data_IF_206939945589
#
_entry.id   IF_206939945589
#
_cell.length_a   1.000
_cell.length_b   1.000
_cell.length_c   1.000
_cell.angle_alpha   90.00
_cell.angle_beta   90.00
_cell.angle_gamma   90.00
#
_symmetry.space_group_name_H-M   'P 1'
#
loop_
_entity.id
_entity.type
_entity.pdbx_description
1 polymer ?
#
# COMPACT_ATOMS: atom_id res chain seq x y z
N UNK A 1 -1.21 -15.60 6.30
CA UNK A 1 -2.83 -16.24 6.13
C UNK A 1 -3.70 -16.40 7.66
N UNK A 2 -4.94 -16.18 7.35
CA UNK A 2 -5.88 -16.64 8.52
C UNK A 2 -6.54 -17.69 8.05
N UNK A 3 -6.30 -19.23 9.11
CA UNK A 3 -6.66 -20.45 8.64
C UNK A 3 -7.94 -20.93 9.03
N UNK A 4 -8.49 -20.12 9.72
CA UNK A 4 -10.22 -20.20 10.27
C UNK A 4 -10.37 -20.83 11.57
N UNK A 5 -9.18 -21.38 11.95
CA UNK A 5 -9.16 -21.93 13.07
C UNK A 5 -8.50 -21.26 14.10
N UNK A 6 -8.72 -19.78 14.01
CA UNK A 6 -8.14 -19.24 15.37
C UNK A 6 -6.67 -19.22 15.04
N UNK A 7 -6.11 -19.88 14.18
CA UNK A 7 -4.40 -19.89 13.94
C UNK A 7 -3.85 -18.71 12.87
N UNK A 8 -2.78 -18.24 12.40
CA UNK A 8 -2.64 -18.15 11.48
C UNK A 8 -0.83 -18.36 10.57
N UNK A 9 -0.84 -18.50 9.58
CA UNK A 9 0.33 -19.32 8.51
C UNK A 9 0.89 -17.88 8.38
N UNK A 10 2.46 -17.58 8.27
CA UNK A 10 3.23 -16.63 8.11
C UNK A 10 3.52 -17.61 6.73
N UNK A 11 3.08 -16.45 5.55
CA UNK A 11 3.38 -16.27 3.76
C UNK A 11 3.82 -15.67 3.60
N UNK A 12 3.96 -14.32 3.93
CA UNK A 12 4.22 -12.65 3.21
C UNK A 12 5.54 -13.42 1.99
N UNK A 13 6.76 -14.07 2.45
CA UNK A 13 7.63 -14.60 1.19
C UNK A 13 7.21 -15.20 -0.04
N UNK A 14 5.66 -15.84 0.40
CA UNK A 14 5.33 -16.68 -0.71
C UNK A 14 4.33 -15.78 -1.66
N UNK A 15 4.33 -14.34 -1.29
CA UNK A 15 3.03 -13.73 -1.99
C UNK A 15 3.73 -12.28 -2.83
N UNK A 16 4.93 -11.81 -2.10
CA UNK A 16 5.75 -10.49 -2.21
C UNK A 16 7.42 -10.81 -2.46
N UNK A 17 8.08 -10.49 -2.83
CA UNK A 17 9.47 -10.57 -3.10
C UNK A 17 10.17 -9.31 -2.01
N UNK A 18 9.47 -8.54 -1.75
CA UNK A 18 10.17 -7.75 -0.47
C UNK A 18 8.26 -6.94 0.27
N UNK A 19 8.79 -6.26 1.21
CA UNK A 19 8.29 -5.12 1.98
C UNK A 19 7.92 -3.85 2.38
N UNK A 20 7.42 -3.13 2.51
CA UNK A 20 7.97 -1.79 3.86
C UNK A 20 9.06 -2.41 5.12
N UNK A 21 9.76 -1.22 4.88
CA UNK A 21 10.51 -1.60 6.49
C UNK A 21 9.85 -0.82 8.00
N UNK A 22 9.43 0.30 7.57
CA UNK A 22 8.72 0.71 8.74
C UNK A 22 7.53 0.55 8.62
N UNK A 23 6.83 -0.24 8.52
CA UNK A 23 5.16 -0.08 7.96
C UNK A 23 4.31 0.69 8.92
N UNK A 24 3.78 1.65 8.80
CA UNK A 24 2.95 2.64 9.51
C UNK A 24 1.62 2.57 9.55
N UNK A 25 0.86 2.37 8.05
CA UNK A 25 -0.47 1.88 8.32
C UNK A 25 -0.66 0.71 6.78
N UNK A 26 -1.15 0.28 6.77
CA UNK A 26 -1.88 -0.47 5.62
C UNK A 26 -3.31 -0.46 5.67
N UNK A 27 -3.46 -0.08 3.74
CA UNK A 27 -5.15 -0.03 3.59
C UNK A 27 -5.39 -0.93 2.13
N UNK A 28 -6.52 -1.68 1.77
CA UNK A 28 -6.71 -2.64 1.01
C UNK A 28 -7.78 -2.30 0.21
N UNK A 29 -7.82 -2.42 -1.19
CA UNK A 29 -8.80 -2.09 -2.12
C UNK A 29 -8.37 -2.59 -3.62
N UNK A 30 -9.31 -2.58 -4.51
CA UNK A 30 -9.11 -3.05 -5.47
C UNK A 30 -8.94 -1.65 -6.81
N UNK A 31 -7.53 -1.42 -6.82
CA UNK A 31 -7.34 0.19 -7.01
C UNK A 31 -7.13 0.20 -9.27
N UNK A 32 -7.14 -1.24 -9.78
CA UNK A 32 -7.53 -1.29 -10.96
C UNK A 32 -8.82 -1.66 -11.14
N UNK A 33 -9.89 -1.90 -10.74
CA UNK A 33 -10.76 -2.70 -10.78
C UNK A 33 -11.24 -4.12 -11.36
N UNK A 34 -10.07 -4.65 -11.08
CA UNK A 34 -9.90 -6.38 -11.77
C UNK A 34 -10.59 -7.18 -10.75
N UNK A 35 -11.70 -6.77 -9.78
CA UNK A 35 -11.73 -7.61 -9.05
C UNK A 35 -10.97 -8.23 -7.72
N UNK A 36 -9.62 -8.12 -7.61
CA UNK A 36 -8.54 -8.64 -7.49
C UNK A 36 -7.83 -7.18 -5.99
N UNK A 37 -8.28 -7.53 -4.59
CA UNK A 37 -7.65 -6.65 -3.57
C UNK A 37 -6.15 -6.21 -3.78
N UNK A 38 -5.58 -4.83 -3.86
CA UNK A 38 -4.27 -4.86 -4.04
C UNK A 38 -4.22 -4.23 -2.56
N UNK A 39 -2.83 -4.35 -2.00
CA UNK A 39 -2.16 -3.79 -0.68
C UNK A 39 -1.52 -2.73 -0.93
N UNK A 40 -1.56 -1.42 -0.34
CA UNK A 40 -0.77 -0.40 0.20
C UNK A 40 -0.25 -0.19 1.47
N UNK A 41 0.93 -0.14 1.47
CA UNK A 41 1.60 0.02 2.93
C UNK A 41 2.15 1.67 3.11
N UNK A 42 2.17 2.11 3.97
CA UNK A 42 2.95 3.41 4.31
C UNK A 42 4.45 3.28 4.90
N UNK A 43 5.07 4.24 4.65
CA UNK A 43 6.65 4.30 5.09
C UNK A 43 7.01 5.70 5.62
N UNK A 44 8.60 6.05 5.87
CA UNK A 44 8.63 7.09 6.11
C UNK A 44 9.65 7.78 5.09
N UNK A 45 9.63 7.13 4.24
CA UNK A 45 10.45 8.09 3.06
C UNK A 45 10.32 9.21 2.18
N UNK A 46 10.86 10.72 2.95
CA UNK A 46 10.81 12.02 2.82
C UNK A 46 10.84 11.96 0.64
N UNK A 47 10.17 13.10 0.67
CA UNK A 47 9.86 13.24 -0.80
C UNK A 47 10.71 14.41 -1.03
N UNK A 48 10.86 15.39 0.05
CA UNK A 48 11.91 16.75 -0.14
C UNK A 48 13.48 16.27 0.22
N UNK A 49 13.84 16.30 -0.93
CA UNK A 49 15.67 16.61 -0.78
C UNK A 49 16.38 16.82 0.20
N UNK A 50 16.34 18.33 0.95
CA UNK A 50 16.80 18.58 2.19
C UNK A 50 16.41 17.03 3.79
N UNK A 51 15.13 16.69 3.14
CA UNK A 51 14.79 15.91 4.19
C UNK A 51 15.05 14.68 4.15
N UNK A 52 15.42 14.20 2.89
CA UNK A 52 15.54 13.24 2.38
C UNK A 52 17.18 13.14 3.04
N UNK A 53 17.97 14.33 3.03
CA UNK A 53 19.34 14.02 2.84
C UNK A 53 20.42 13.90 4.34
N UNK A 54 19.14 14.31 5.32
CA UNK A 54 19.25 14.27 6.54
C UNK A 54 18.18 13.35 7.54
N UNK A 55 17.89 12.22 6.44
CA UNK A 55 17.02 11.10 6.94
C UNK A 55 17.85 10.21 7.40
N UNK A 56 18.19 9.09 8.44
CA UNK A 56 18.02 7.85 8.86
C UNK A 56 17.20 6.98 8.14
N UNK A 57 17.20 5.90 8.08
CA UNK A 57 16.32 4.71 8.29
C UNK A 57 16.37 3.53 7.50
N UNK A 58 16.97 3.80 6.28
CA UNK A 58 17.18 2.28 5.34
C UNK A 58 18.38 1.67 6.21
N UNK A 59 18.22 0.28 6.20
CA UNK A 59 20.13 -0.43 6.48
C UNK A 59 21.01 -0.44 5.53
N UNK A 60 21.75 -0.45 6.00
CA UNK A 60 23.19 -1.08 5.37
C UNK A 60 23.06 -1.65 4.65
N UNK A 61 23.67 -2.07 2.98
CA UNK A 61 24.26 -3.55 2.56
C UNK A 61 24.23 -4.51 3.41
N UNK A 62 25.04 -4.36 4.11
CA UNK A 62 26.04 -5.41 5.31
C UNK A 62 24.38 -6.40 6.14
N UNK A 63 23.89 -4.80 6.87
CA UNK A 63 22.59 -5.53 7.89
C UNK A 63 21.48 -6.03 6.97
N UNK A 64 21.75 -5.36 5.40
CA UNK A 64 20.29 -6.42 4.46
C UNK A 64 21.04 -7.57 4.55
N UNK A 65 22.30 -8.34 4.31
CA UNK A 65 23.18 -9.54 4.20
C UNK A 65 22.36 -10.30 5.21
N UNK A 66 22.78 -9.81 6.29
CA UNK A 66 22.55 -10.25 8.24
C UNK A 66 21.21 -10.99 8.05
N UNK A 67 20.13 -10.09 7.87
CA UNK A 67 18.98 -10.15 7.84
C UNK A 67 18.50 -11.11 6.83
N UNK A 68 18.61 -11.10 5.50
CA UNK A 68 18.57 -12.15 4.63
C UNK A 68 19.41 -13.65 5.05
N UNK A 69 20.58 -13.79 6.02
CA UNK A 69 21.22 -14.96 6.26
C UNK A 69 20.42 -15.57 7.73
N UNK A 70 19.82 -14.70 8.50
CA UNK A 70 18.58 -15.00 9.35
C UNK A 70 17.23 -15.20 9.15
N UNK A 71 16.95 -15.38 7.54
CA UNK A 71 15.21 -15.48 7.10
C UNK A 71 14.86 -14.73 7.09
N UNK A 72 15.07 -13.53 7.30
CA UNK A 72 14.68 -12.01 6.76
C UNK A 72 14.33 -12.07 5.67
N UNK A 73 12.96 -11.68 5.24
CA UNK A 73 12.89 -11.13 3.48
C UNK A 73 13.68 -9.54 3.40
N UNK A 74 13.66 -9.27 2.22
CA UNK A 74 14.06 -8.17 1.83
C UNK A 74 12.73 -7.32 2.18
N UNK A 75 13.27 -5.70 2.94
CA UNK A 75 12.40 -4.43 3.37
C UNK A 75 13.19 -3.80 2.41
N UNK A 76 12.32 -2.29 2.34
CA UNK A 76 13.01 -1.16 2.38
C UNK A 76 12.44 -0.25 2.79
N UNK A 77 12.73 1.19 3.20
CA UNK A 77 12.08 2.15 3.88
C UNK A 77 11.40 3.12 3.04
N UNK A 78 10.26 3.08 2.57
CA UNK A 78 9.58 3.36 1.24
C UNK A 78 7.82 2.88 1.31
N UNK A 79 6.94 3.40 1.06
CA UNK A 79 5.90 2.75 0.38
C UNK A 79 5.94 1.98 -0.37
N UNK A 80 4.71 1.10 -0.10
CA UNK A 80 4.83 0.20 -1.43
C UNK A 80 3.48 -0.05 -2.18
N UNK A 81 2.96 -0.44 -3.08
CA UNK A 81 1.77 -0.72 -4.03
C UNK A 81 1.94 -2.20 -4.35
N UNK A 82 1.55 -2.81 -3.50
CA UNK A 82 1.43 -4.40 -4.07
C UNK A 82 0.28 -4.72 -4.96
N UNK A 83 0.28 -4.69 -5.86
CA UNK A 83 -0.81 -5.05 -6.86
C UNK A 83 -1.32 -6.22 -7.16
N UNK A 84 -2.01 -7.13 -7.04
CA UNK A 84 -2.45 -8.73 -7.30
C UNK A 84 -2.26 -8.92 -8.56
N UNK A 85 -1.43 -9.73 -8.82
CA UNK A 85 -1.16 -10.08 -10.37
C UNK A 85 -2.17 -11.74 -11.05
N UNK A 86 -3.16 -11.98 -10.13
CA UNK A 86 -4.48 -13.07 -10.00
C UNK A 86 -3.37 -14.57 -10.65
N UNK A 87 -2.10 -14.00 -10.62
CA UNK A 87 -1.22 -15.79 -10.47
C UNK A 87 -0.77 -15.96 -9.05
N UNK A 88 -1.39 -15.79 -8.18
CA UNK A 88 -0.62 -15.82 -6.52
C UNK A 88 0.63 -15.59 -5.64
N UNK A 89 0.46 -14.22 -6.74
CA UNK A 89 2.00 -13.47 -6.16
C UNK A 89 1.16 -11.60 -6.17
N UNK A 90 2.21 -10.85 -5.63
CA UNK A 90 1.91 -9.29 -5.59
C UNK A 90 2.94 -8.67 -6.30
N UNK A 91 3.25 -7.60 -7.28
CA UNK A 91 4.37 -7.07 -7.80
C UNK A 91 3.47 -5.74 -7.19
N UNK A 92 5.42 -5.06 -6.45
CA UNK A 92 5.25 -4.07 -6.22
C UNK A 92 5.12 -2.64 -7.05
N UNK A 93 4.34 -1.35 -7.28
CA UNK A 93 4.56 -0.80 -8.03
C UNK A 93 4.74 0.34 -7.64
N UNK A 94 4.90 0.60 -6.66
CA UNK A 94 5.20 1.94 -5.68
C UNK A 94 6.17 3.35 -6.61
N UNK A 95 7.05 2.73 -7.14
CA UNK A 95 8.11 3.07 -7.70
C UNK A 95 7.61 3.81 -9.27
N UNK A 96 7.08 3.15 -9.83
CA UNK A 96 6.40 3.18 -11.39
C UNK A 96 5.10 4.29 -11.45
N UNK A 97 4.72 4.02 -10.43
CA UNK A 97 3.49 5.05 -9.62
C UNK A 97 3.62 6.35 -8.98
N UNK A 98 4.77 6.52 -8.76
CA UNK A 98 5.91 7.55 -8.09
C UNK A 98 4.86 8.17 -7.05
N UNK A 99 4.41 6.98 -6.01
CA UNK A 99 3.71 6.76 -4.74
C UNK A 99 4.82 6.26 -3.61
N UNK A 100 5.67 5.86 -3.88
CA UNK A 100 6.55 5.46 -2.98
C UNK A 100 7.04 6.32 -1.89
N UNK A 101 6.98 7.83 -1.64
CA UNK A 101 7.81 8.58 -0.94
C UNK A 101 6.58 9.90 -0.73
N UNK A 102 5.92 9.72 0.66
CA UNK A 102 5.39 10.48 1.41
C UNK A 102 6.40 10.90 2.68
N UNK A 103 7.19 10.82 2.58
CA UNK A 103 7.58 11.79 4.45
C UNK A 103 7.18 11.03 5.31
N UNK A 104 7.05 11.40 6.90
CA UNK A 104 6.35 10.90 8.06
C UNK A 104 4.80 10.61 7.68
N UNK A 105 4.91 8.99 7.11
CA UNK A 105 3.69 8.60 6.71
C UNK A 105 2.88 8.09 7.96
N UNK A 106 1.48 8.68 8.10
CA UNK A 106 0.74 7.14 9.21
C UNK A 106 -0.43 6.59 8.62
N UNK A 107 -1.53 7.11 8.53
CA UNK A 107 -2.94 6.39 8.04
C UNK A 107 -2.68 6.66 6.29
N UNK A 108 -3.31 5.51 6.05
CA UNK A 108 -4.10 5.58 4.74
C UNK A 108 -5.36 4.93 4.06
N UNK A 109 -5.81 5.63 3.73
CA UNK A 109 -7.25 5.66 2.83
C UNK A 109 -7.31 5.48 1.95
N UNK A 110 -7.70 4.04 1.20
CA UNK A 110 -8.04 3.96 -0.63
C UNK A 110 -9.10 4.25 -0.79
N UNK A 111 -9.70 4.79 -1.68
CA UNK A 111 -11.35 5.39 -1.52
C UNK A 111 -11.58 6.45 -2.93
N UNK A 112 -12.30 6.07 -3.56
CA UNK A 112 -12.80 7.30 -4.40
C UNK A 112 -13.15 8.21 -4.13
N UNK A 113 -12.78 9.05 -4.12
CA UNK A 113 -13.11 10.92 -3.21
C UNK A 113 -13.42 11.44 -4.13
N UNK A 114 -13.39 11.25 -5.60
CA UNK A 114 -14.55 12.28 -6.84
C UNK A 114 -15.39 11.70 -7.75
N UNK A 115 -15.47 10.55 -7.12
CA UNK A 115 -16.77 9.75 -7.92
C UNK A 115 -16.36 9.20 -9.04
N UNK A 116 -15.33 9.31 -9.42
CA UNK A 116 -14.50 8.98 -10.97
C UNK A 116 -14.26 7.61 -11.46
N UNK A 117 -14.81 6.28 -10.24
CA UNK A 117 -14.73 5.51 -10.43
C UNK A 117 -13.14 4.33 -9.84
N UNK A 118 -12.47 5.43 -9.60
CA UNK A 118 -11.26 4.96 -9.60
C UNK A 118 -10.81 5.15 -8.04
N UNK A 119 -9.68 4.45 -7.03
CA UNK A 119 -9.86 4.98 -5.88
C UNK A 119 -8.02 5.48 -6.07
N UNK A 120 -8.49 6.42 -5.18
CA UNK A 120 -7.00 7.69 -4.65
C UNK A 120 -6.69 7.21 -3.42
N UNK A 121 -5.79 7.10 -3.34
CA UNK A 121 -4.98 6.94 -1.92
C UNK A 121 -4.38 8.52 -1.01
N UNK A 122 -5.23 8.48 0.28
CA UNK A 122 -5.01 9.53 0.90
C UNK A 122 -4.03 9.18 1.94
N UNK A 123 -2.94 10.02 2.49
CA UNK A 123 -2.26 9.66 3.20
C UNK A 123 -1.83 10.75 4.73
N UNK A 124 -1.99 10.25 6.00
CA UNK A 124 -1.81 11.44 7.02
C UNK A 124 -0.28 11.60 6.95
N UNK A 125 -0.18 12.81 7.24
CA UNK A 125 1.68 13.15 7.51
C UNK A 125 1.61 13.50 8.70
N UNK A 126 2.79 14.14 8.81
CA UNK A 126 3.75 14.97 10.10
C UNK A 126 4.39 13.95 11.44
N UNK A 127 5.30 14.48 11.62
CA UNK A 127 5.97 14.27 13.04
C UNK A 127 6.20 15.02 14.20
N UNK A 128 5.73 15.46 15.03
CA UNK A 128 6.20 16.51 16.25
C UNK A 128 7.72 16.44 16.58
N UNK A 129 8.75 15.22 16.50
CA UNK A 129 9.88 15.13 16.84
C UNK A 129 10.64 14.47 15.97
N UNK A 130 11.20 14.72 15.08
CA UNK A 130 11.97 13.87 14.16
C UNK A 130 12.77 13.01 14.74
N UNK A 131 13.08 11.72 15.28
CA UNK A 131 14.62 11.65 15.73
C UNK A 131 15.60 11.09 15.09
N UNK A 132 15.37 10.58 14.01
CA UNK A 132 16.04 9.69 12.43
C UNK A 132 17.09 11.36 12.16
N UNK A 133 16.82 12.12 12.35
CA UNK A 133 17.58 13.04 11.63
C UNK A 133 19.07 13.30 12.15
N UNK A 134 19.89 13.05 10.83
CA UNK A 134 21.32 13.19 11.21
C UNK A 134 22.39 13.93 12.04
N UNK A 135 21.53 15.25 11.41
CA UNK A 135 22.28 16.45 12.29
C UNK A 135 21.75 16.26 14.27
N UNK A 136 20.66 16.26 14.09
CA UNK A 136 20.15 15.51 15.58
C UNK A 136 21.36 14.51 16.04
N UNK A 137 21.26 13.16 15.07
CA UNK A 137 21.51 12.13 15.55
C UNK A 137 23.62 12.45 16.09
N UNK A 138 23.95 13.43 15.09
CA UNK A 138 25.85 14.17 15.08
C UNK A 138 25.37 15.23 15.91
N UNK A 139 24.90 15.49 16.57
CA UNK A 139 24.54 16.69 18.17
C UNK A 139 24.27 16.15 19.18
N UNK A 140 23.52 14.28 19.16
CA UNK A 140 23.55 13.41 20.13
C UNK A 140 25.25 13.19 20.52
N UNK A 141 25.85 12.84 19.54
CA UNK A 141 27.19 12.68 19.63
C UNK A 141 28.10 13.41 19.87
N UNK A 142 28.54 14.43 19.90
CA UNK A 142 28.84 15.86 20.08
C UNK A 142 29.60 16.16 21.69
N UNK A 143 30.81 16.55 21.46
CA UNK A 143 31.27 17.06 22.69
C UNK A 143 30.25 17.84 23.79
N UNK A 144 29.63 19.10 23.16
CA UNK A 144 28.33 19.49 22.98
C UNK A 144 27.71 19.28 24.40
N UNK A 145 27.32 17.85 24.31
CA UNK A 145 26.43 16.78 25.01
C UNK A 145 26.85 15.87 25.85
N UNK A 146 28.22 15.29 25.31
CA UNK A 146 28.84 14.21 26.25
C UNK A 146 29.30 14.54 27.25
N UNK A 147 29.58 15.90 27.88
CA UNK A 147 30.00 16.49 29.15
C UNK A 147 29.05 16.67 30.44
N UNK A 148 28.01 16.69 30.22
CA UNK A 148 26.51 16.53 30.73
C UNK A 148 26.16 14.82 30.94
N UNK A 149 25.63 15.00 32.23
CA UNK A 149 25.36 13.45 33.09
C UNK A 149 24.01 13.17 31.73
N UNK A 150 23.77 11.82 32.03
CA UNK A 150 22.40 11.37 31.47
C UNK A 150 20.98 12.17 32.05
N UNK A 151 21.06 11.86 33.46
CA UNK A 151 20.20 12.44 34.40
C UNK A 151 19.93 14.20 34.96
N UNK A 152 21.32 14.84 33.75
CA UNK A 152 21.31 16.02 33.76
C UNK A 152 19.99 16.89 33.42
N UNK A 153 19.34 17.52 33.74
CA UNK A 153 17.77 18.54 33.53
C UNK A 153 18.36 19.59 32.07
N UNK A 154 19.63 19.97 32.06
CA UNK A 154 20.08 20.76 31.10
C UNK A 154 20.29 20.16 29.97
N UNK A 155 21.30 18.73 29.95
CA UNK A 155 20.86 18.30 28.85
C UNK A 155 19.64 18.16 28.61
N UNK A 156 18.99 17.21 29.02
CA UNK A 156 17.59 16.82 28.84
C UNK A 156 16.63 17.91 27.86
N UNK A 157 16.79 19.08 28.41
CA UNK A 157 16.35 20.62 27.85
C UNK A 157 17.14 21.21 26.37
N UNK A 158 18.23 20.73 26.49
CA UNK A 158 19.28 20.80 25.37
C UNK A 158 18.75 19.81 24.01
N UNK A 159 18.62 18.61 24.33
CA UNK A 159 18.45 17.22 23.46
C UNK A 159 16.78 17.91 22.74
N UNK A 160 16.15 18.38 23.35
CA UNK A 160 14.20 18.74 22.86
C UNK A 160 14.54 19.63 22.31
N UNK A 161 15.25 20.95 22.51
CA UNK A 161 15.59 21.95 21.49
C UNK A 161 16.20 21.99 20.52
N UNK A 162 17.02 20.64 20.40
CA UNK A 162 17.97 20.20 19.18
C UNK A 162 17.31 19.17 18.25
N UNK A 163 15.85 18.51 18.69
CA UNK A 163 14.96 17.73 18.37
C UNK A 163 14.53 18.49 16.96
N UNK A 164 14.56 17.68 16.06
CA UNK A 164 13.69 18.84 14.68
C UNK A 164 12.07 17.80 14.69
N UNK A 165 11.22 19.62 14.29
CA UNK A 165 10.09 19.21 14.32
C UNK A 165 9.63 20.17 12.74
N UNK A 166 8.70 19.08 12.16
CA UNK A 166 8.34 19.25 10.81
C UNK A 166 6.85 19.03 10.48
N UNK A 167 5.85 20.45 10.62
CA UNK A 167 4.47 19.97 10.13
C UNK A 167 4.45 19.95 8.48
N UNK A 168 3.39 19.37 8.01
CA UNK A 168 3.93 18.49 7.19
C UNK A 168 2.38 18.38 6.49
N UNK A 169 1.87 18.88 5.31
CA UNK A 169 0.49 18.64 4.53
C UNK A 169 0.21 17.34 4.57
N UNK A 170 -0.96 16.75 4.41
CA UNK A 170 -1.56 15.30 3.96
C UNK A 170 -1.17 15.31 2.62
N UNK A 171 -1.17 14.07 2.01
CA UNK A 171 -0.92 13.61 0.30
C UNK A 171 -2.51 13.20 0.30
N UNK A 172 -3.04 13.40 -1.03
CA UNK A 172 -4.19 12.67 -1.96
C UNK A 172 -3.34 12.49 -3.30
N UNK A 173 -2.87 11.17 -3.44
CA UNK A 173 -2.95 10.98 -5.05
C UNK A 173 -4.79 10.21 -5.65
N UNK A 174 -4.62 11.48 -6.66
CA UNK A 174 -5.96 11.25 -7.37
C UNK A 174 -5.40 10.12 -8.38
N UNK A 175 -6.14 9.32 -8.72
CA UNK A 175 -5.92 8.22 -9.75
C UNK A 175 -6.58 9.04 -11.46
N UNK A 176 -5.71 9.02 -12.04
CA UNK A 176 -6.44 9.38 -13.17
C UNK A 176 -5.91 8.41 -14.64
N UNK A 177 -6.50 7.23 -14.55
CA UNK A 177 -6.52 5.89 -15.30
C UNK A 177 -4.86 4.98 -15.24
N UNK A 178 -5.65 4.10 -15.53
CA UNK A 178 -4.05 2.90 -15.11
C UNK A 178 -2.84 2.76 -14.11
N UNK A 179 -3.76 3.30 -13.04
CA UNK A 179 -2.62 3.05 -12.15
C UNK A 179 -1.80 4.53 -11.94
N UNK A 180 -1.66 5.76 -12.66
CA UNK A 180 -1.21 6.47 -13.16
C UNK A 180 -2.00 7.76 -11.97
N UNK A 181 -0.92 8.21 -11.05
CA UNK A 181 -1.51 9.09 -10.00
C UNK A 181 -0.69 10.79 -9.99
N UNK A 182 -1.48 11.47 -9.87
CA UNK A 182 -0.97 13.06 -9.59
C UNK A 182 0.26 13.35 -8.59
N UNK A 183 0.96 13.95 -9.68
CA UNK A 183 2.56 14.43 -8.89
C UNK A 183 2.65 14.24 -7.22
N UNK A 184 3.76 14.44 -6.60
CA UNK A 184 3.56 14.22 -5.70
C UNK A 184 3.41 16.00 -5.03
N UNK A 185 3.83 16.77 -5.77
CA UNK A 185 3.42 18.80 -5.87
C UNK A 185 2.01 19.09 -5.79
N UNK A 186 0.84 17.94 -6.40
CA UNK A 186 0.07 18.62 -6.78
C UNK A 186 -0.75 17.88 -5.65
N UNK A 187 -0.32 16.54 -5.31
CA UNK A 187 -0.80 16.14 -4.23
C UNK A 187 -1.41 16.48 -2.84
N UNK A 188 -0.54 17.41 -2.75
CA UNK A 188 -0.41 17.96 -1.10
C UNK A 188 -1.42 19.00 -0.75
N UNK A 189 -2.46 18.23 0.29
CA UNK A 189 -3.73 18.80 0.67
C UNK A 189 -3.75 19.01 1.99
N UNK A 190 -4.85 19.74 2.10
CA UNK A 190 -4.90 20.78 3.71
C UNK A 190 -3.78 21.51 4.08
N UNK A 191 -3.81 22.19 5.64
CA UNK A 191 -2.94 22.89 5.93
C UNK A 191 -1.41 22.27 6.55
N UNK A 192 -0.55 22.65 6.68
CA UNK A 192 1.25 22.19 7.03
C UNK A 192 0.21 21.77 8.65
N UNK A 193 0.64 20.56 9.19
CA UNK A 193 0.28 19.53 10.66
C UNK A 193 1.32 18.74 11.21
N UNK A 194 0.76 18.21 11.82
CA UNK A 194 0.94 16.80 12.22
C UNK A 194 -0.11 15.51 12.27
N UNK A 195 -0.42 14.92 11.48
CA UNK A 195 -1.02 14.26 11.23
C UNK A 195 -1.30 12.83 11.85
N UNK A 196 -1.76 12.02 12.41
CA UNK A 196 -1.92 10.69 12.64
C UNK A 196 -2.88 9.88 11.96
N UNK A 197 -4.06 10.44 12.78
CA UNK A 197 -5.19 9.19 12.01
C UNK A 197 -6.20 10.03 11.16
N UNK A 198 -7.16 9.08 10.41
CA UNK A 198 -7.30 9.71 9.31
C UNK A 198 -8.68 8.52 9.15
N UNK A 199 -10.09 9.16 9.21
CA UNK A 199 -11.54 8.35 8.30
C UNK A 199 -12.00 8.81 7.62
N UNK A 200 -12.97 8.10 6.43
CA UNK A 200 -13.73 9.30 5.91
C UNK A 200 -15.20 8.67 5.81
N UNK A 201 -16.44 9.70 5.34
CA UNK A 201 -17.51 9.31 5.52
C UNK A 201 -18.14 10.25 4.42
N UNK A 202 -19.41 10.35 4.27
CA UNK A 202 -20.03 11.18 3.60
C UNK A 202 -21.08 12.28 4.52
N UNK A 203 -20.81 13.03 5.29
CA UNK A 203 -21.11 13.45 6.48
C UNK A 203 -22.25 14.13 6.33
N UNK A 204 -22.58 14.80 5.19
CA UNK A 204 -23.92 15.80 4.91
C UNK A 204 -24.99 14.94 4.41
N UNK A 205 -24.52 13.85 3.71
CA UNK A 205 -25.57 12.99 2.41
C UNK A 205 -25.66 13.59 0.98
N UNK A 206 -24.55 14.52 0.51
CA UNK A 206 -24.63 14.57 -0.62
C UNK A 206 -23.69 13.77 -1.65
N UNK A 207 -23.43 12.85 -1.13
CA UNK A 207 -22.60 11.94 -2.08
C UNK A 207 -21.51 11.79 -2.39
N UNK A 208 -20.48 12.91 -1.70
CA UNK A 208 -19.21 12.99 -1.78
C UNK A 208 -18.63 12.73 -0.37
N UNK A 209 -17.31 12.19 -0.44
CA UNK A 209 -17.00 11.70 0.57
C UNK A 209 -16.16 12.46 1.23
N UNK A 210 -15.63 12.89 3.01
CA UNK A 210 -15.17 13.58 3.67
C UNK A 210 -13.45 12.94 3.71
N UNK A 211 -13.13 13.97 4.40
CA UNK A 211 -11.47 13.04 4.82
C UNK A 211 -11.72 13.83 6.24
N UNK A 212 -12.08 13.29 7.02
CA UNK A 212 -11.59 13.82 8.78
C UNK A 212 -10.02 13.76 8.86
N UNK A 213 -9.54 14.66 9.48
CA UNK A 213 -8.17 13.93 9.42
C UNK A 213 -7.77 14.48 11.15
N UNK A 214 -7.22 13.49 12.23
CA UNK A 214 -6.60 14.11 13.34
C UNK A 214 -5.51 14.65 13.70
N UNK A 215 -5.44 15.61 14.55
CA UNK A 215 -4.28 16.67 14.12
C UNK A 215 -3.97 16.20 15.63
N UNK A 216 -2.44 15.97 15.98
CA UNK A 216 -1.72 16.27 17.23
C UNK A 216 -2.09 17.67 17.64
N UNK A 217 -2.59 17.80 19.07
CA UNK A 217 -2.26 19.29 19.87
C UNK A 217 -3.07 19.98 19.69
N UNK A 218 -4.37 19.91 18.21
CA UNK A 218 -4.89 20.70 17.28
C UNK A 218 -6.42 20.11 17.06
N UNK A 219 -7.37 21.44 16.59
CA UNK A 219 -8.78 21.16 16.12
C UNK A 219 -8.21 20.01 14.78
N UNK A 220 -9.35 18.52 14.90
CA UNK A 220 -9.35 17.92 13.55
C UNK A 220 -9.95 18.77 12.24
N UNK A 221 -8.79 18.16 10.80
CA UNK A 221 -9.29 18.69 10.52
C UNK A 221 -10.47 17.94 9.17
N UNK A 222 -11.41 18.13 8.39
CA UNK A 222 -12.88 18.42 7.72
C UNK A 222 -12.20 18.68 6.24
N UNK A 223 -11.51 17.66 5.62
CA UNK A 223 -11.50 18.23 3.95
C UNK A 223 -12.39 17.53 3.20
N UNK A 224 -13.07 18.51 2.48
CA UNK A 224 -14.09 18.74 1.23
C UNK A 224 -13.50 18.39 0.19
N UNK A 225 -14.17 17.71 -0.73
CA UNK A 225 -13.85 17.64 -2.24
C UNK A 225 -14.81 17.69 -3.22
N UNK A 226 -14.88 18.32 -4.34
CA UNK A 226 -15.84 17.83 -5.29
C UNK A 226 -15.97 16.47 -6.26
N UNK A 227 -17.14 16.32 -6.52
CA UNK A 227 -17.27 14.89 -7.54
C UNK A 227 -16.84 15.52 -9.17
N UNK A 228 -15.89 14.85 -9.80
CA UNK A 228 -16.03 14.86 -10.77
C UNK A 228 -17.52 15.30 -11.65
N UNK A 229 -16.88 16.30 -12.37
CA UNK A 229 -18.62 16.92 -12.94
C UNK A 229 -19.13 15.71 -13.89
N UNK A 230 -20.76 15.93 -13.25
CA UNK A 230 -21.70 14.40 -13.96
C UNK A 230 -21.13 13.35 -13.08
N UNK A 231 -20.27 13.04 -12.34
CA UNK A 231 -19.86 11.71 -11.65
C UNK A 231 -21.44 11.66 -10.79
N UNK A 232 -21.60 10.47 -10.97
CA UNK A 232 -22.66 9.62 -10.05
C UNK A 232 -22.24 9.04 -8.93
N UNK A 233 -22.78 8.49 -8.09
CA UNK A 233 -22.40 7.46 -6.64
C UNK A 233 -23.19 6.49 -6.50
N UNK A 234 -23.22 5.38 -5.66
CA UNK A 234 -24.02 4.18 -4.96
C UNK A 234 -23.33 4.06 -3.77
N UNK A 235 -24.60 4.59 -2.42
CA UNK A 235 -23.85 4.31 -1.15
C UNK A 235 -24.85 2.42 -0.74
N UNK A 236 -24.10 2.13 0.21
CA UNK A 236 -24.66 1.17 0.09
C UNK A 236 -24.40 0.33 1.77
N UNK A 237 -25.70 0.08 2.20
CA UNK A 237 -25.89 0.04 3.72
C UNK A 237 -26.20 -2.01 3.81
N UNK A 238 -25.48 -2.49 4.76
CA UNK A 238 -25.66 -3.89 4.87
C UNK A 238 -25.84 -4.05 6.06
N UNK A 239 -27.48 -4.74 6.18
CA UNK A 239 -27.91 -5.74 7.74
C UNK A 239 -27.99 -6.92 7.77
N UNK A 240 -27.08 -7.79 8.57
CA UNK A 240 -27.94 -9.10 9.12
C UNK A 240 -29.20 -8.26 10.31
N UNK A 241 -30.27 -9.05 9.70
CA UNK A 241 -31.27 -8.57 11.13
C UNK A 241 -30.62 -9.83 12.27
N UNK A 242 -30.14 -10.80 12.14
CA UNK A 242 -29.76 -11.70 13.39
C UNK A 242 -28.36 -10.86 13.93
N UNK A 243 -28.25 -9.82 14.00
CA UNK A 243 -27.76 -9.01 14.59
C UNK A 243 -25.74 -9.12 14.59
N UNK A 244 -25.90 -10.36 13.61
CA UNK A 244 -24.16 -10.68 13.52
C UNK A 244 -23.17 -9.64 12.31
N UNK A 245 -22.39 -9.35 12.14
CA UNK A 245 -21.54 -8.24 12.11
C UNK A 245 -21.60 -8.56 10.71
N UNK A 246 -21.37 -7.50 9.46
CA UNK A 246 -21.60 -7.73 8.37
C UNK A 246 -20.07 -7.34 7.90
N UNK A 247 -19.05 -6.92 8.70
CA UNK A 247 -17.70 -6.73 8.24
C UNK A 247 -17.33 -8.11 7.62
N UNK A 248 -16.36 -8.01 6.43
CA UNK A 248 -15.65 -8.77 5.56
C UNK A 248 -17.19 -8.79 4.55
N UNK A 249 -17.92 -8.78 4.52
CA UNK A 249 -18.97 -9.07 3.59
C UNK A 249 -18.13 -8.17 2.00
N UNK A 250 -18.19 -8.86 0.76
CA UNK A 250 -18.01 -8.76 -0.12
C UNK A 250 -18.90 -8.11 -0.77
N UNK A 251 -18.93 -6.61 -1.68
CA UNK A 251 -19.99 -6.20 -2.58
C UNK A 251 -19.47 -6.36 -3.99
N UNK A 252 -19.82 -6.43 -5.01
CA UNK A 252 -19.63 -6.21 -6.32
C UNK A 252 -20.84 -5.29 -6.87
N UNK A 253 -20.49 -4.34 -7.97
CA UNK A 253 -21.74 -3.80 -8.79
C UNK A 253 -20.99 -3.45 -9.94
N UNK A 254 -21.83 -3.96 -10.56
CA UNK A 254 -22.02 -4.15 -12.19
C UNK A 254 -22.52 -3.17 -12.72
N UNK A 255 -22.10 -2.65 -13.89
CA UNK A 255 -22.37 -1.86 -14.55
C UNK A 255 -22.64 -2.01 -15.83
N UNK A 256 -23.61 -1.62 -16.95
CA UNK A 256 -23.97 -1.84 -17.86
C UNK A 256 -23.06 -1.95 -18.90
N UNK A 257 -22.16 -1.32 -18.88
CA UNK A 257 -20.85 -1.03 -19.71
C UNK A 257 -20.04 -2.15 -19.87
N UNK A 258 -20.15 -3.15 -18.57
CA UNK A 258 -19.27 -4.04 -18.37
C UNK A 258 -18.22 -3.92 -17.14
N UNK A 259 -18.02 -2.82 -16.80
CA UNK A 259 -17.12 -2.59 -15.38
C UNK A 259 -17.95 -3.21 -14.05
N UNK A 260 -16.85 -3.37 -13.61
CA UNK A 260 -17.45 -4.00 -11.83
C UNK A 260 -16.31 -3.12 -11.25
N UNK A 261 -17.40 -2.91 -10.25
CA UNK A 261 -16.42 -2.31 -8.80
C UNK A 261 -16.82 -3.53 -7.58
N UNK A 262 -15.81 -2.84 -7.23
CA UNK A 262 -15.29 -4.54 -5.74
C UNK A 262 -14.89 -3.30 -4.57
N UNK A 263 -15.56 -3.79 -3.57
CA UNK A 263 -15.06 -3.27 -2.12
C UNK A 263 -15.43 -4.38 -1.34
N UNK A 264 -14.70 -4.60 -0.33
CA UNK A 264 -15.20 -5.58 1.22
C UNK A 264 -14.85 -4.51 2.05
N UNK A 265 -16.69 -4.85 3.29
CA UNK A 265 -16.74 -3.91 4.29
C UNK A 265 -15.97 -4.00 5.47
N UNK A 266 -14.84 -3.21 5.44
CA UNK A 266 -14.27 -2.57 6.33
C UNK A 266 -13.45 -1.52 6.61
N UNK A 267 -13.94 -1.01 7.99
CA UNK A 267 -13.89 -0.10 8.63
C UNK A 267 -13.11 0.46 9.79
N UNK A 268 -12.00 -0.41 9.72
CA UNK A 268 -10.55 -0.66 10.71
C UNK A 268 -9.28 -0.16 9.96
N UNK A 269 -8.97 0.90 9.37
CA UNK A 269 -7.99 1.70 8.62
C UNK A 269 -7.51 3.32 8.94
N UNK A 270 -6.30 3.47 8.51
CA UNK A 270 -5.85 5.00 9.39
C UNK A 270 -5.91 4.58 10.64
N UNK A 271 -4.72 4.82 11.45
CA UNK A 271 -4.11 4.87 12.70
C UNK A 271 -5.41 5.50 13.67
N UNK A 272 -5.34 4.46 14.28
CA UNK A 272 -6.52 4.77 15.74
C UNK A 272 -8.38 5.55 15.06
N UNK A 273 -8.18 4.73 13.84
CA UNK A 273 -9.12 5.30 13.38
C UNK A 273 -10.66 4.04 12.63
N UNK A 274 -11.43 4.51 12.35
CA UNK A 274 -13.09 4.30 12.06
C UNK A 274 -13.63 4.86 10.68
N UNK A 275 -13.59 4.26 9.54
CA UNK A 275 -14.33 4.78 8.42
C UNK A 275 -15.86 4.54 8.71
N UNK A 276 -16.72 5.14 7.70
CA UNK A 276 -17.94 4.86 7.73
C UNK A 276 -18.00 3.45 7.14
N UNK A 277 -19.46 3.04 8.28
CA UNK A 277 -20.21 1.89 8.15
C UNK A 277 -20.65 1.60 6.45
N UNK A 278 -21.35 2.66 5.56
CA UNK A 278 -21.31 2.59 4.44
C UNK A 278 -20.40 2.61 3.28
N UNK A 279 -20.48 1.33 2.11
CA UNK A 279 -19.67 1.50 1.34
C UNK A 279 -19.53 2.57 0.43
N UNK A 280 -19.16 2.64 -0.35
CA UNK A 280 -19.43 3.95 -1.23
C UNK A 280 -18.92 3.60 -2.57
N UNK A 281 -19.52 3.59 -4.00
CA UNK A 281 -18.81 3.77 -5.00
C UNK A 281 -19.34 4.88 -5.82
N UNK A 282 -17.85 5.46 -6.40
CA UNK A 282 -18.13 6.33 -7.71
C UNK A 282 -18.31 5.58 -8.63
N UNK A 283 -19.21 5.96 -9.38
CA UNK A 283 -19.85 5.46 -10.35
C UNK A 283 -19.36 6.21 -11.96
N UNK A 284 -18.78 7.52 -12.19
CA UNK A 284 -18.70 8.11 -13.07
C UNK A 284 -19.63 8.41 -13.56
N UNK A 285 -19.68 8.54 -14.68
CA UNK A 285 -20.81 8.86 -15.59
C UNK A 285 -21.92 8.49 -15.78
N UNK A 286 -21.67 6.71 -15.09
CA UNK A 286 -22.83 6.21 -15.19
C UNK A 286 -23.86 6.16 -14.36
N UNK A 287 -25.19 6.30 -15.15
CA UNK A 287 -26.54 6.74 -14.79
C UNK A 287 -27.93 5.26 -14.10
N UNK A 288 -27.01 4.19 -14.26
CA UNK A 288 -27.96 2.86 -14.19
C UNK A 288 -26.51 1.79 -14.12
N UNK A 289 -26.84 1.23 -12.94
CA UNK A 289 -26.53 -0.45 -12.33
C UNK A 289 -27.30 -1.27 -13.01
N UNK A 290 -26.72 -2.21 -13.60
CA UNK A 290 -26.83 -3.62 -13.82
C UNK A 290 -27.35 -4.32 -12.36
N UNK A 291 -26.43 -4.43 -11.83
CA UNK A 291 -26.99 -5.41 -10.40
C UNK A 291 -25.47 -5.28 -9.04
N UNK A 292 -26.05 -5.25 -8.15
CA UNK A 292 -25.66 -5.40 -6.54
C UNK A 292 -25.58 -6.61 -6.32
N UNK A 293 -24.15 -7.25 -6.42
CA UNK A 293 -23.85 -8.17 -5.60
C UNK A 293 -23.56 -8.49 -4.56
N UNK A 294 -24.06 -8.81 -3.27
CA UNK A 294 -23.44 -8.72 -2.23
C UNK A 294 -23.13 -10.49 -1.33
N UNK A 295 -21.82 -11.10 -1.09
CA UNK A 295 -21.36 -12.13 -0.54
C UNK A 295 -20.88 -11.46 0.84
N UNK A 296 -21.74 -12.42 2.01
CA UNK A 296 -21.66 -12.35 3.20
C UNK A 296 -20.79 -13.10 3.89
N UNK A 297 -20.19 -12.95 5.24
CA UNK A 297 -19.26 -13.47 5.52
C UNK A 297 -19.40 -14.79 5.99
N UNK A 298 -20.49 -15.66 5.77
CA UNK A 298 -21.04 -16.87 5.53
C UNK A 298 -21.05 -17.99 4.50
N UNK A 299 -20.44 -16.80 2.76
CA UNK A 299 -20.49 -17.34 1.89
C UNK A 299 -21.89 -17.51 1.47
N UNK A 300 -23.15 -16.70 2.21
CA UNK A 300 -24.37 -16.57 0.94
C UNK A 300 -24.03 -15.60 0.16
N UNK A 301 -25.42 -15.47 -0.67
CA UNK A 301 -24.72 -14.49 -1.97
C UNK A 301 -26.15 -13.77 -1.68
N UNK A 302 -26.04 -12.47 -2.23
CA UNK A 302 -27.43 -11.89 -3.04
C UNK A 302 -27.50 -10.86 -3.73
N UNK A 303 -28.26 -10.38 -4.39
CA UNK A 303 -28.27 -10.04 -5.60
C UNK A 303 -29.45 -9.06 -6.15
N UNK A 304 -29.58 -7.40 -5.66
CA UNK A 304 -30.55 -6.66 -6.30
C UNK A 304 -30.18 -6.18 -7.69
N UNK A 305 -31.09 -6.18 -8.21
CA UNK A 305 -30.99 -6.24 -9.72
C UNK A 305 -31.74 -4.66 -10.26
N UNK A 306 -30.94 -4.15 -11.10
CA UNK A 306 -31.30 -2.46 -11.38
C UNK A 306 -31.26 -1.48 -10.46
N UNK A 307 -30.29 -1.16 -9.26
CA UNK A 307 -30.45 -0.21 -8.29
C UNK A 307 -30.21 1.04 -8.85
N UNK A 308 -30.73 1.85 -8.11
CA UNK A 308 -31.16 3.53 -8.54
C UNK A 308 -29.23 3.66 -8.33
N UNK A 309 -29.28 4.57 -8.93
CA UNK A 309 -27.26 5.28 -8.99
C UNK A 309 -27.83 6.90 -7.74
N UNK A 310 -26.74 7.47 -7.54
CA UNK A 310 -27.32 8.61 -6.53
C UNK A 310 -28.00 8.21 -5.08
N UNK A 311 -28.24 7.17 -4.85
CA UNK A 311 -28.87 7.18 -3.37
C UNK A 311 -28.59 5.70 -3.10
N UNK A 312 -28.70 5.86 -1.23
CA UNK A 312 -28.76 4.95 0.12
C UNK A 312 -29.64 3.32 -0.80
N UNK A 313 -28.60 2.37 -1.16
CA UNK A 313 -29.29 0.88 -1.04
C UNK A 313 -28.90 0.36 0.04
N UNK A 314 -30.57 -0.02 1.00
CA UNK A 314 -30.09 -0.73 2.30
C UNK A 314 -30.76 -2.18 1.88
N UNK A 315 -28.97 -2.74 2.06
CA UNK A 315 -29.70 -4.42 1.56
C UNK A 315 -29.36 -4.89 3.24
N UNK A 316 -30.50 -5.76 3.08
CA UNK A 316 -31.13 -7.01 4.19
C UNK A 316 -30.55 -8.00 3.82
N UNK A 317 -29.89 -9.12 4.63
CA UNK A 317 -29.50 -9.86 4.78
C UNK A 317 -31.06 -11.41 4.45
N UNK A 318 -30.89 -11.82 3.26
CA UNK A 318 -32.07 -12.61 3.52
C UNK A 318 -31.87 -14.21 3.92
N UNK A 319 -32.76 -14.89 4.18
CA UNK A 319 -32.56 -16.63 4.53
C UNK A 319 -32.21 -17.29 3.58
N UNK A 320 -31.04 -16.95 2.62
CA UNK A 320 -30.13 -17.33 1.76
C UNK A 320 -28.96 -18.46 2.40
N UNK A 321 -29.14 -20.18 2.11
CA UNK A 321 -28.36 -20.66 2.33
C UNK A 321 -26.60 -20.30 1.86
N UNK A 322 -25.30 -20.70 2.59
CA UNK A 322 -24.08 -20.80 1.68
C UNK A 322 -24.50 -21.31 -0.03
N UNK A 323 -24.17 -20.21 -0.87
CA UNK A 323 -24.33 -20.39 -1.78
C UNK A 323 -23.04 -21.56 -2.58
N UNK A 324 -23.08 -22.82 -3.13
CA UNK A 324 -21.88 -23.88 -3.39
C UNK A 324 -21.31 -22.70 -4.60
N UNK A 325 -19.91 -22.40 -4.40
CA UNK A 325 -19.62 -21.75 -5.74
C UNK A 325 -17.81 -20.90 -4.97
N UNK A 326 -18.50 -20.07 -3.75
CA UNK A 326 -17.59 -19.78 -3.28
C UNK A 326 -16.29 -19.92 -2.71
N UNK A 327 -15.93 -21.13 -2.58
CA UNK A 327 -14.73 -21.79 -2.49
C UNK A 327 -13.95 -21.86 -4.18
N UNK A 328 -13.71 -20.48 -4.21
CA UNK A 328 -12.94 -20.50 -5.58
C UNK A 328 -11.56 -20.84 -4.64
N UNK A 329 -11.46 -22.38 -4.85
CA UNK A 329 -9.66 -22.61 -4.69
C UNK A 329 -9.37 -22.19 -6.18
N UNK A 330 -9.30 -21.14 -6.07
CA UNK A 330 -7.99 -20.57 -7.11
C UNK A 330 -6.93 -21.91 -6.45
N UNK A 331 -6.51 -22.57 -7.97
CA UNK A 331 -5.82 -23.27 -7.74
C UNK A 331 -4.90 -22.25 -8.17
N UNK A 332 -3.74 -21.64 -7.31
CA UNK A 332 -2.47 -20.98 -7.65
C UNK A 332 -1.99 -21.87 -9.15
N UNK A 333 -2.33 -21.44 -10.10
CA UNK A 333 -1.50 -21.76 -11.64
C UNK A 333 -0.29 -22.09 -11.27
N UNK A 334 -0.21 -23.83 -11.47
CA UNK A 334 1.23 -24.14 -11.17
C UNK A 334 2.66 -23.34 -11.18
N UNK A 335 3.53 -22.96 -10.65
CA UNK A 335 4.64 -22.35 -10.33
C UNK A 335 5.02 -22.39 -11.77
N UNK A 336 5.44 -21.93 -13.04
CA UNK A 336 6.47 -22.14 -13.86
C UNK A 336 7.23 -23.05 -13.55
N UNK A 337 7.11 -24.64 -14.80
CA UNK A 337 8.06 -25.75 -14.23
C UNK A 337 9.24 -24.94 -15.17
N UNK A 338 10.17 -24.96 -14.85
CA UNK A 338 11.58 -24.63 -15.43
C UNK A 338 12.03 -26.14 -14.81
N UNK A 339 12.97 -26.41 -16.20
CA UNK A 339 13.76 -27.54 -16.18
C UNK A 339 15.05 -26.30 -16.32
N UNK A 340 15.86 -26.64 -14.42
CA UNK A 340 17.42 -26.02 -14.10
C UNK A 340 18.11 -26.47 -14.82
N UNK A 341 18.92 -26.05 -15.71
CA UNK A 341 20.21 -26.09 -16.70
C UNK A 341 21.03 -26.95 -15.37
N UNK A 342 21.30 -28.28 -15.61
CA UNK A 342 22.27 -28.92 -15.14
C UNK A 342 23.43 -28.23 -14.53
N UNK A 343 23.74 -26.78 -14.92
CA UNK A 343 25.11 -26.59 -14.51
C UNK A 343 24.94 -25.16 -13.87
N UNK A 344 25.24 -25.00 -12.46
CA UNK A 344 25.27 -24.31 -11.19
C UNK A 344 26.22 -22.88 -11.72
N UNK A 345 26.16 -21.83 -11.39
CA UNK A 345 26.73 -20.94 -11.01
C UNK A 345 26.59 -20.62 -10.00
N UNK A 346 27.96 -20.59 -9.58
CA UNK A 346 28.71 -20.02 -8.00
C UNK A 346 28.77 -18.82 -8.27
N UNK A 347 27.83 -17.57 -7.60
CA UNK A 347 28.39 -15.99 -7.66
C UNK A 347 29.57 -15.37 -6.43
N UNK A 348 30.41 -15.28 -7.05
CA UNK A 348 31.50 -14.77 -6.41
C UNK A 348 30.80 -13.59 -4.63
N UNK A 349 31.04 -14.10 -3.65
CA UNK A 349 30.56 -13.61 -2.32
C UNK A 349 31.55 -12.50 -2.50
N UNK A 350 32.83 -12.16 -3.00
CA UNK A 350 33.29 -10.53 -2.84
C UNK A 350 32.26 -9.14 -2.95
N UNK A 351 32.52 -8.03 -2.15
CA UNK A 351 31.49 -7.05 -2.30
C UNK A 351 31.74 -6.07 -1.97
N UNK A 352 32.45 -5.83 -3.79
CA UNK A 352 32.85 -4.15 -3.87
C UNK A 352 32.24 -3.18 -3.44
N UNK A 353 31.54 -3.07 -3.34
CA UNK A 353 30.64 -2.08 -2.70
C UNK A 353 30.78 -1.71 -1.46
N UNK A 354 31.18 -2.48 -0.69
CA UNK A 354 31.87 -1.96 0.79
C UNK A 354 33.39 -1.36 0.40
N UNK A 355 34.11 -1.32 -0.42
CA UNK A 355 35.31 -0.66 -0.99
C UNK A 355 34.69 0.85 -1.65
N UNK A 356 34.08 0.47 -2.70
CA UNK A 356 33.53 1.35 -3.90
C UNK A 356 31.71 1.70 -3.40
N UNK A 357 31.98 2.70 -1.91
CA UNK A 357 30.80 3.10 -1.49
C UNK A 357 29.42 3.64 -2.83
N UNK A 358 29.94 4.08 -3.89
CA UNK A 358 29.01 4.24 -4.96
C UNK A 358 29.19 4.21 -5.94
N UNK A 359 29.57 2.65 -6.15
CA UNK A 359 29.57 1.94 -7.12
C UNK A 359 27.79 1.53 -7.85
N UNK A 360 27.44 1.86 -8.95
CA UNK A 360 26.01 1.64 -8.75
C UNK A 360 25.26 -0.24 -8.95
N UNK A 361 26.41 -0.79 -8.97
CA UNK A 361 26.20 -2.22 -9.12
C UNK A 361 27.58 -3.01 -9.07
N UNK A 362 27.22 -4.02 -8.24
CA UNK A 362 28.15 -5.27 -8.06
C UNK A 362 29.26 -5.71 -9.56
N UNK A 363 30.16 -5.09 -9.97
CA UNK A 363 31.05 -5.54 -10.93
C UNK A 363 31.53 -7.01 -10.53
N UNK A 364 31.93 -7.31 -9.59
CA UNK A 364 32.54 -8.86 -8.86
C UNK A 364 31.26 -9.64 -9.33
N UNK A 365 30.53 -9.80 -9.42
CA UNK A 365 29.39 -10.89 -9.61
C UNK A 365 28.60 -10.15 -11.29
N UNK A 366 29.16 -10.26 -12.05
CA UNK A 366 29.07 -10.50 -13.19
C UNK A 366 29.25 -12.06 -13.79
N UNK A 367 27.91 -12.79 -13.86
CA UNK A 367 27.70 -13.58 -14.21
C UNK A 367 28.10 -14.25 -15.61
N UNK A 368 27.87 -15.43 -16.12
CA UNK A 368 27.87 -15.66 -17.66
C UNK A 368 27.03 -15.31 -18.82
N UNK A 369 27.93 -14.75 -19.89
CA UNK A 369 28.16 -14.24 -20.79
C UNK A 369 26.73 -15.40 -21.96
N UNK A 370 25.93 -15.40 -22.60
CA UNK A 370 24.72 -16.54 -22.47
C UNK A 370 24.48 -16.05 -23.97
N UNK A 371 24.69 -17.42 -25.06
CA UNK A 371 24.48 -16.88 -26.09
C UNK A 371 23.18 -18.48 -26.55
N UNK A 372 21.92 -17.98 -27.21
CA UNK A 372 21.10 -18.70 -27.69
C UNK A 372 20.84 -18.81 -29.31
N UNK A 373 21.88 -19.04 -30.17
CA UNK A 373 21.30 -19.31 -31.46
C UNK A 373 22.18 -20.69 -32.32
N UNK A 374 21.80 -20.94 -33.57
CA UNK A 374 21.93 -21.70 -34.37
C UNK A 374 22.84 -21.70 -34.85
N UNK A 375 24.76 -22.00 -34.31
CA UNK A 375 25.99 -21.90 -34.33
C UNK A 375 26.42 -22.76 -35.58
N UNK A 376 26.11 -23.54 -36.10
CA UNK A 376 26.59 -24.56 -37.54
C UNK A 376 25.49 -25.16 -38.36
N UNK A 377 24.29 -24.30 -38.23
CA UNK A 377 23.26 -23.94 -39.57
C UNK A 377 22.45 -25.76 -39.33
N UNK A 378 22.55 -26.51 -38.65
CA UNK A 378 21.84 -27.44 -38.27
C UNK A 378 20.28 -27.56 -38.23
N UNK A 379 19.96 -26.47 -37.94
CA UNK A 379 18.47 -26.36 -37.83
C UNK A 379 18.20 -26.11 -36.32
N UNK A 380 19.07 -26.22 -35.40
CA UNK A 380 18.82 -26.52 -34.30
C UNK A 380 19.00 -25.51 -32.94
N UNK A 381 18.92 -24.86 -32.05
CA UNK A 381 19.53 -23.78 -31.10
C UNK A 381 20.41 -24.80 -30.29
N UNK A 382 22.05 -23.64 -30.17
CA UNK A 382 22.86 -24.46 -29.78
C UNK A 382 22.60 -22.87 -28.12
N UNK A 383 23.33 -23.95 -27.06
CA UNK A 383 23.16 -23.07 -25.97
C UNK A 383 24.63 -22.42 -25.66
N UNK A 384 25.18 -21.82 -25.69
CA UNK A 384 26.67 -21.37 -25.02
C UNK A 384 26.42 -20.36 -23.89
N UNK A 385 27.37 -20.98 -22.48
CA UNK A 385 27.75 -20.63 -21.53
C UNK A 385 28.93 -20.03 -21.67
N UNK A 386 29.42 -18.73 -21.98
CA UNK A 386 30.74 -17.84 -21.54
C UNK A 386 31.24 -17.83 -19.94
N UNK A 387 32.48 -18.07 -20.00
CA UNK A 387 32.73 -18.02 -18.81
C UNK A 387 32.44 -16.46 -17.57
N UNK A 388 31.83 -16.82 -16.25
CA UNK A 388 31.42 -15.81 -15.70
C UNK A 388 33.03 -14.88 -15.13
N UNK A 389 32.74 -13.63 -15.02
CA UNK A 389 33.54 -12.90 -14.16
C UNK A 389 33.42 -12.56 -12.71
N UNK A 390 32.26 -13.11 -12.15
CA UNK A 390 31.95 -13.38 -10.84
C UNK A 390 31.64 -14.63 -11.01
#
# INVERSE_FOLDING_TARGET
LNNGDKTFTESIAEWTDHTTQFSMGVDIADLNNDGLPDVFSTDMLPFLEEVYLKSGGEDTDQIKRIKAELGFEPQYARNHLQLHTGLGSFMDLALQTRTFATDWSWAVLLQDFDNNGQKDIFISNGIAKRPNDLDYINYLNSEAISRYREDDPERTAKLIEKLPAQKLRNILFRQQGDLQFTAIGESQVGAPTFSNGAAYADLDGDGILEIVVNNINETASVLHYDAEAGANYLRVALQDPAGQTTKGAKVYVHLHDGQTLYQELQTVKGYQSSSSHYLHFGLGAATTIDSLVVIWPDYSRQTTINPSANELVQVRKGATGPTAGVRGSASINKAPRFNLFPIPHQENPYVDDENEKLIPERLSRQGPAVLYEDLDNDGLKDLVLGGAHG
#
